data_IF_910958303684
#
_entry.id   IF_910958303684
#
_cell.length_a   1.000
_cell.length_b   1.000
_cell.length_c   1.000
_cell.angle_alpha   90.00
_cell.angle_beta   90.00
_cell.angle_gamma   90.00
#
_symmetry.space_group_name_H-M   'P 1'
#
loop_
_entity.id
_entity.type
_entity.pdbx_description
1 polymer ?
#
# COMPACT_ATOMS: atom_id res chain seq x y z
N UNK A 1 -18.80 5.75 20.08
CA UNK A 1 -19.86 5.17 19.18
C UNK A 1 -19.24 5.23 17.95
N UNK A 2 -19.43 4.36 16.61
CA UNK A 2 -18.84 4.13 15.85
C UNK A 2 -20.11 4.51 14.64
N UNK A 3 -19.78 5.62 13.64
CA UNK A 3 -20.48 5.99 12.74
C UNK A 3 -20.03 6.38 11.39
N UNK A 4 -21.03 5.75 10.50
CA UNK A 4 -21.21 6.04 8.95
C UNK A 4 -20.15 7.29 8.69
N UNK A 5 -19.52 7.75 7.73
CA UNK A 5 -18.80 8.76 7.28
C UNK A 5 -19.06 8.76 5.91
N UNK A 6 -18.81 9.71 5.09
CA UNK A 6 -19.12 10.00 3.65
C UNK A 6 -17.62 10.23 2.91
N UNK A 7 -17.02 9.86 1.84
CA UNK A 7 -15.73 10.20 1.38
C UNK A 7 -15.33 11.51 1.11
N UNK A 8 -16.26 12.66 1.56
CA UNK A 8 -16.11 13.61 1.43
C UNK A 8 -15.73 14.47 3.18
N UNK A 9 -15.87 13.81 3.73
CA UNK A 9 -15.88 14.00 5.13
C UNK A 9 -14.29 14.55 6.03
N UNK A 10 -14.34 15.30 6.65
CA UNK A 10 -13.65 16.09 6.98
C UNK A 10 -12.48 15.01 7.94
N UNK A 11 -12.56 14.12 8.67
CA UNK A 11 -11.94 13.14 9.01
C UNK A 11 -10.90 12.67 8.83
N UNK A 12 -10.54 13.11 7.68
CA UNK A 12 -8.66 12.57 6.89
C UNK A 12 -8.21 14.14 6.96
N UNK A 13 -8.27 14.62 7.32
CA UNK A 13 -7.84 16.58 7.60
C UNK A 13 -7.78 16.93 8.45
N UNK A 14 -7.82 16.08 9.56
CA UNK A 14 -8.10 16.19 11.32
C UNK A 14 -6.30 16.45 11.81
N UNK A 15 -6.16 16.62 12.28
CA UNK A 15 -4.52 16.72 12.68
C UNK A 15 -4.17 15.42 13.20
N UNK A 16 -4.92 14.86 14.05
CA UNK A 16 -4.56 13.51 14.80
C UNK A 16 -4.01 12.27 13.48
N UNK A 17 -5.15 12.67 12.22
CA UNK A 17 -4.74 11.45 11.24
C UNK A 17 -3.74 12.39 10.68
N UNK A 18 -3.30 13.86 10.34
CA UNK A 18 -2.62 13.90 9.37
C UNK A 18 -0.82 13.47 10.08
N UNK A 19 -0.95 13.64 11.10
CA UNK A 19 -0.11 13.19 12.07
C UNK A 19 0.88 11.13 11.45
N UNK A 20 -0.18 10.49 11.21
CA UNK A 20 -0.48 9.34 10.88
C UNK A 20 -0.75 9.10 9.58
N UNK A 21 -0.75 9.94 8.67
CA UNK A 21 -1.61 9.42 7.45
C UNK A 21 -0.38 8.54 6.61
N UNK A 22 0.54 8.99 6.52
CA UNK A 22 1.79 8.23 5.40
C UNK A 22 1.56 6.78 5.70
N UNK A 23 1.65 6.47 6.78
CA UNK A 23 1.23 4.52 7.19
C UNK A 23 0.14 3.91 6.64
N UNK A 24 -0.99 5.23 6.79
CA UNK A 24 -2.88 4.30 6.62
C UNK A 24 -3.29 5.57 5.07
N UNK A 25 -2.12 5.74 4.28
CA UNK A 25 -2.33 6.51 3.13
C UNK A 25 -3.48 5.60 2.75
N UNK A 26 -3.49 3.97 2.42
CA UNK A 26 -4.12 3.53 1.88
C UNK A 26 -5.68 3.86 2.00
N UNK A 27 -6.03 3.82 3.51
CA UNK A 27 -7.30 4.65 3.33
C UNK A 27 -8.25 5.40 2.77
N UNK A 28 -7.23 6.74 2.00
CA UNK A 28 -7.61 7.30 0.77
C UNK A 28 -8.34 7.06 -0.66
N UNK A 29 -7.64 5.78 -0.59
CA UNK A 29 -7.78 5.18 -2.35
C UNK A 29 -9.25 4.30 -1.43
N UNK A 30 -9.23 3.93 -0.33
CA UNK A 30 -10.62 2.73 0.09
C UNK A 30 -11.41 3.76 -0.01
N UNK A 31 -11.92 4.83 0.61
CA UNK A 31 -13.23 5.74 0.03
C UNK A 31 -13.13 6.61 -0.79
N UNK A 32 -12.55 6.18 -1.89
CA UNK A 32 -12.99 6.65 -3.43
C UNK A 32 -14.08 4.70 -3.75
N UNK A 33 -13.70 4.26 -3.17
CA UNK A 33 -14.75 3.22 -3.69
C UNK A 33 -16.16 2.95 -3.25
N UNK A 34 -16.92 3.00 -3.84
CA UNK A 34 -18.45 2.96 -3.88
C UNK A 34 -19.16 2.01 -2.88
N UNK A 35 -18.61 1.13 -2.64
CA UNK A 35 -18.81 -0.19 -1.67
C UNK A 35 -17.93 -0.18 -0.67
N UNK A 36 -16.96 1.09 -0.01
CA UNK A 36 -16.52 0.74 0.40
C UNK A 36 -17.15 1.29 2.63
N UNK A 37 -17.09 0.24 2.99
CA UNK A 37 -17.24 0.05 4.37
C UNK A 37 -16.67 1.32 5.22
N UNK A 38 -17.27 2.11 5.70
CA UNK A 38 -16.55 3.92 6.07
C UNK A 38 -17.21 3.74 7.25
N UNK A 39 -16.07 4.03 8.59
CA UNK A 39 -16.69 4.12 9.90
C UNK A 39 -15.77 4.99 10.79
N UNK A 40 -15.64 5.92 11.21
CA UNK A 40 -15.38 6.81 11.89
C UNK A 40 -16.02 6.67 13.68
N UNK A 41 -15.17 7.54 15.01
CA UNK A 41 -15.27 7.82 15.48
C UNK A 41 -16.00 9.49 15.80
N UNK A 42 -17.13 9.85 16.38
CA UNK A 42 -17.31 10.92 16.73
C UNK A 42 -16.55 12.13 16.81
N UNK A 43 -15.34 11.94 17.79
CA UNK A 43 -13.98 12.66 18.09
C UNK A 43 -12.91 12.77 17.09
N UNK A 44 -13.13 12.08 16.17
CA UNK A 44 -12.27 11.62 14.84
C UNK A 44 -11.00 11.09 15.22
N UNK A 45 -10.62 10.23 16.21
CA UNK A 45 -9.67 9.44 16.46
C UNK A 45 -9.30 7.96 16.17
N UNK A 46 -10.66 7.47 15.27
CA UNK A 46 -10.17 6.53 15.04
C UNK A 46 -11.34 6.37 13.69
N UNK A 47 -10.42 5.76 12.67
CA UNK A 47 -11.27 5.12 10.99
C UNK A 47 -10.97 3.73 10.77
N UNK A 48 -11.74 3.26 10.89
CA UNK A 48 -12.40 2.04 9.82
C UNK A 48 -12.56 2.08 8.77
N UNK A 49 -12.09 1.91 7.48
CA UNK A 49 -11.94 1.50 6.26
C UNK A 49 -11.81 0.44 5.81
N UNK A 50 -12.94 -0.15 5.20
CA UNK A 50 -12.60 -1.64 4.08
C UNK A 50 -13.36 -1.34 2.41
N UNK A 51 -12.89 -2.16 1.33
CA UNK A 51 -13.02 -2.50 0.53
C UNK A 51 -13.69 -4.03 -0.09
N UNK A 52 -14.87 -4.10 0.05
CA UNK A 52 -15.39 -5.44 -0.17
C UNK A 52 -13.88 -6.96 -0.49
N UNK A 53 -13.87 -8.04 -0.09
CA UNK A 53 -12.55 -8.81 -0.35
C UNK A 53 -11.12 -8.30 0.17
N UNK A 54 -11.08 -7.38 0.24
CA UNK A 54 -9.67 -6.86 0.90
C UNK A 54 -9.58 -6.99 2.40
N UNK A 55 -8.76 -6.89 3.13
CA UNK A 55 -8.17 -6.44 4.43
C UNK A 55 -8.84 -4.99 5.15
N UNK A 56 -9.51 -5.21 6.20
CA UNK A 56 -10.03 -3.73 6.63
C UNK A 56 -8.88 -3.25 6.76
N UNK A 57 -8.49 -1.53 7.37
CA UNK A 57 -8.08 -0.50 7.69
C UNK A 57 -8.35 -0.41 8.85
N UNK A 58 -7.39 -0.13 9.99
CA UNK A 58 -8.09 0.43 11.03
C UNK A 58 -6.88 0.81 11.75
N UNK A 59 -7.11 2.34 11.53
CA UNK A 59 -6.28 3.56 12.41
C UNK A 59 -7.16 4.09 13.93
N UNK A 60 -6.49 4.34 14.92
CA UNK A 60 -6.61 4.52 16.16
C UNK A 60 -5.50 5.54 16.84
N UNK A 61 -6.11 6.83 17.00
CA UNK A 61 -4.77 7.98 17.57
C UNK A 61 -4.25 7.11 18.96
N UNK A 62 -2.87 7.37 18.54
CA UNK A 62 -2.06 6.92 19.70
C UNK A 62 -2.24 7.43 21.42
N UNK A 63 -3.44 8.53 21.56
CA UNK A 63 -3.79 9.08 22.35
C UNK A 63 -5.41 9.03 22.04
N UNK A 64 -6.45 7.94 22.96
CA UNK A 64 -5.49 7.86 24.12
C UNK A 64 -4.70 6.78 24.90
N UNK A 65 -4.55 6.27 25.99
CA UNK A 65 -3.89 5.16 26.19
C UNK A 65 -4.30 4.01 25.60
N UNK A 66 -3.94 2.91 25.75
CA UNK A 66 -4.27 1.30 25.24
C UNK A 66 -5.41 0.78 25.32
N UNK A 67 -5.95 1.20 27.28
CA UNK A 67 -6.29 0.44 27.71
C UNK A 67 -8.52 0.98 26.74
N UNK A 68 -8.20 2.66 26.71
CA UNK A 68 -9.49 2.75 25.67
C UNK A 68 -9.35 2.81 24.54
N UNK A 69 -8.12 2.84 24.21
CA UNK A 69 -8.23 1.89 22.22
C UNK A 69 -8.87 0.63 22.57
N UNK A 70 -8.57 0.03 23.08
CA UNK A 70 -9.22 -1.20 23.44
C UNK A 70 -10.77 -1.68 23.41
N UNK A 71 -11.67 -0.55 24.48
CA UNK A 71 -12.72 -0.61 24.40
C UNK A 71 -13.35 -0.42 22.71
N UNK A 72 -12.70 0.98 22.31
CA UNK A 72 -12.50 1.39 20.91
C UNK A 72 -13.11 0.38 20.24
N UNK A 73 -11.99 -0.79 20.09
CA UNK A 73 -12.01 -2.08 19.18
C UNK A 73 -13.10 -2.80 19.64
N UNK A 74 -13.41 -2.94 20.55
CA UNK A 74 -14.22 -3.71 20.88
C UNK A 74 -15.63 -3.31 20.64
N UNK A 75 -15.70 -2.39 20.91
CA UNK A 75 -17.19 -1.50 20.00
C UNK A 75 -17.29 -1.83 18.73
N UNK A 76 -15.98 -1.83 18.24
CA UNK A 76 -16.00 -2.02 16.46
C UNK A 76 -16.50 -3.19 16.17
N UNK A 77 -16.01 -3.65 17.26
CA UNK A 77 -16.27 -5.62 16.86
C UNK A 77 -17.63 -5.93 16.62
N UNK A 78 -18.23 -5.43 18.02
CA UNK A 78 -19.83 -5.67 18.42
C UNK A 78 -20.43 -5.03 17.11
N UNK A 79 -19.78 -3.74 16.71
CA UNK A 79 -20.86 -3.14 15.93
C UNK A 79 -20.85 -3.59 14.68
N UNK A 80 -20.16 -4.44 14.22
CA UNK A 80 -19.40 -5.05 12.94
C UNK A 80 -20.59 -6.69 13.06
N UNK A 81 -20.20 -7.03 13.81
CA UNK A 81 -21.37 -8.53 14.32
C UNK A 81 -23.01 -7.69 14.74
N UNK A 82 -22.83 -7.06 15.04
CA UNK A 82 -24.82 -6.96 15.55
C UNK A 82 -25.24 -6.40 14.04
N UNK A 83 -24.85 -5.41 13.16
CA UNK A 83 -24.91 -5.14 11.91
C UNK A 83 -24.80 -6.10 10.99
N UNK A 84 -24.59 -7.21 11.18
CA UNK A 84 -24.48 -8.96 10.19
C UNK A 84 -23.38 -8.28 8.91
N UNK A 85 -22.40 -7.51 9.12
CA UNK A 85 -21.50 -7.32 8.47
C UNK A 85 -20.75 -8.64 8.09
N UNK A 86 -20.71 -8.60 6.61
CA UNK A 86 -19.77 -9.51 5.71
C UNK A 86 -18.59 -10.46 6.97
N UNK A 87 -17.90 -11.45 6.79
CA UNK A 87 -16.54 -11.70 7.01
C UNK A 87 -15.69 -11.25 7.03
N UNK A 88 -14.96 -10.27 7.59
CA UNK A 88 -13.52 -9.80 7.11
C UNK A 88 -12.48 -10.88 6.76
N UNK A 89 -11.44 -10.47 5.35
CA UNK A 89 -10.42 -11.25 4.99
C UNK A 89 -9.37 -11.00 6.24
N UNK A 90 -9.09 -9.34 6.31
CA UNK A 90 -8.91 -9.41 7.51
C UNK A 90 -8.33 -7.74 7.96
N UNK A 91 -7.23 -7.54 9.00
CA UNK A 91 -7.04 -6.52 9.55
C UNK A 91 -5.97 -5.86 9.29
N UNK A 92 -5.41 -4.35 8.91
CA UNK A 92 -4.46 -4.02 8.65
C UNK A 92 -4.30 -2.72 9.78
N UNK A 93 -3.39 -2.33 10.44
CA UNK A 93 -2.98 -1.49 11.63
C UNK A 93 -1.84 -1.36 12.03
N UNK A 94 -1.57 -0.48 12.75
CA UNK A 94 -0.21 -0.71 13.77
C UNK A 94 -0.29 -2.11 14.54
N UNK A 95 0.46 -2.50 14.76
CA UNK A 95 0.92 -4.04 15.77
C UNK A 95 -0.35 -3.83 16.59
N UNK A 96 -0.40 -2.95 17.77
CA UNK A 96 -0.91 -3.24 18.60
C UNK A 96 -2.24 -2.74 18.85
N UNK A 97 -3.01 -2.20 17.03
CA UNK A 97 -4.19 -2.10 16.91
C UNK A 97 -4.46 -3.49 16.69
N UNK A 98 -4.06 -3.71 15.36
CA UNK A 98 -3.93 -5.00 14.25
C UNK A 98 -4.47 -6.31 15.59
N UNK A 99 -3.87 -6.46 16.34
CA UNK A 99 -3.74 -7.54 17.47
C UNK A 99 -4.43 -7.47 18.34
N UNK A 100 -4.80 -6.62 18.67
CA UNK A 100 -6.11 -6.30 19.93
C UNK A 100 -7.15 -6.79 18.81
N UNK A 101 -7.47 -5.74 17.52
CA UNK A 101 -8.60 -6.55 17.01
C UNK A 101 -8.79 -7.46 16.45
N UNK A 102 -7.33 -8.72 15.87
CA UNK A 102 -7.78 -9.92 15.27
C UNK A 102 -8.29 -10.77 16.65
N UNK A 103 -7.27 -10.63 18.14
CA UNK A 103 -7.62 -11.21 19.19
C UNK A 103 -9.34 -11.00 19.38
N UNK A 104 -10.06 -9.73 19.71
CA UNK A 104 -11.53 -9.68 19.61
C UNK A 104 -11.93 -9.80 18.71
N UNK A 105 -11.80 -10.33 17.23
CA UNK A 105 -12.90 -10.04 16.04
C UNK A 105 -12.91 -12.08 16.30
N UNK A 106 -11.97 -12.60 16.71
CA UNK A 106 -12.06 -13.99 17.07
C UNK A 106 -13.17 -14.58 17.74
N UNK A 107 -12.64 -13.81 18.79
CA UNK A 107 -13.28 -14.51 19.90
C UNK A 107 -14.99 -14.47 19.75
N UNK A 108 -15.48 -13.09 18.95
CA UNK A 108 -17.15 -12.65 18.64
C UNK A 108 -17.32 -13.48 17.33
N UNK A 109 -16.53 -13.64 16.43
CA UNK A 109 -17.01 -14.53 15.02
C UNK A 109 -16.62 -15.96 14.70
N UNK A 110 -15.29 -16.55 16.08
CA UNK A 110 -15.45 -17.86 15.92
C UNK A 110 -14.59 -18.17 14.76
N UNK A 111 -13.90 -17.29 14.37
CA UNK A 111 -12.71 -17.06 13.05
C UNK A 111 -11.49 -17.25 13.64
N UNK A 112 -10.10 -17.98 12.63
CA UNK A 112 -8.96 -18.12 12.80
C UNK A 112 -7.96 -16.53 12.47
N UNK A 113 -7.55 -16.23 12.98
CA UNK A 113 -6.20 -15.27 12.70
C UNK A 113 -4.74 -15.41 12.42
N UNK A 114 -4.17 -14.90 11.15
CA UNK A 114 -2.54 -15.41 11.14
C UNK A 114 -2.22 -14.01 10.63
N UNK A 115 -0.95 -14.02 11.26
CA UNK A 115 -0.14 -12.61 10.79
C UNK A 115 0.00 -13.05 9.27
N UNK A 116 0.58 -12.10 8.92
CA UNK A 116 0.54 -12.34 7.50
C UNK A 116 1.86 -11.62 6.48
N UNK A 117 2.12 -10.36 7.16
CA UNK A 117 2.99 -8.89 6.72
C UNK A 117 3.13 -8.55 7.73
N UNK A 118 4.56 -7.88 7.69
CA UNK A 118 5.03 -6.41 8.45
C UNK A 118 5.26 -5.28 6.78
N UNK A 119 4.75 -3.87 7.18
CA UNK A 119 4.49 -3.06 6.16
C UNK A 119 4.82 -1.88 6.45
N UNK A 120 6.37 -1.55 6.36
CA UNK A 120 6.59 -0.42 6.10
C UNK A 120 6.46 0.75 5.17
N UNK A 121 6.28 1.57 5.63
CA UNK A 121 6.03 3.08 4.91
C UNK A 121 7.15 4.16 5.01
N UNK A 122 7.47 4.88 3.60
CA UNK A 122 8.37 5.53 3.51
C UNK A 122 7.68 6.83 2.44
N UNK A 123 8.52 8.04 2.31
CA UNK A 123 7.85 9.30 1.93
C UNK A 123 9.28 9.73 1.64
N UNK A 124 9.02 10.30 0.36
CA UNK A 124 10.19 11.09 0.29
C UNK A 124 9.85 13.27 0.31
N UNK A 125 10.74 13.90 0.76
CA UNK A 125 10.35 14.78 0.90
C UNK A 125 11.75 15.99 0.11
N UNK A 126 12.66 15.50 -0.07
CA UNK A 126 13.74 15.97 -0.92
C UNK A 126 14.49 14.95 -1.76
N UNK A 127 14.38 15.19 -2.61
CA UNK A 127 14.96 13.62 -4.01
C UNK A 127 16.49 14.34 -3.73
N UNK A 128 17.10 13.44 -3.94
CA UNK A 128 18.76 13.33 -4.14
C UNK A 128 19.00 13.52 -5.74
N UNK A 129 19.85 13.98 -6.11
CA UNK A 129 20.31 14.58 -7.29
C UNK A 129 20.65 13.19 -8.26
N UNK A 130 20.31 12.11 -8.97
CA UNK A 130 20.27 11.81 -9.72
C UNK A 130 20.76 11.55 -11.23
N UNK A 131 21.44 12.82 -11.45
CA UNK A 131 21.30 13.41 -12.70
C UNK A 131 22.70 12.57 -13.66
N UNK A 132 23.16 11.73 -12.89
CA UNK A 132 24.37 11.05 -13.95
C UNK A 132 24.17 9.27 -14.48
N UNK A 133 22.52 9.11 -13.59
CA UNK A 133 22.09 8.20 -14.34
C UNK A 133 21.87 8.13 -16.37
N UNK A 134 22.43 7.47 -16.77
CA UNK A 134 22.14 7.24 -18.35
C UNK A 134 20.23 6.93 -18.38
N UNK A 135 19.89 7.49 -19.64
CA UNK A 135 18.48 7.26 -19.98
C UNK A 135 17.66 8.56 -19.80
N UNK A 136 16.56 8.14 -19.92
CA UNK A 136 15.10 9.30 -19.82
C UNK A 136 13.68 8.36 -19.58
N UNK A 137 13.16 9.12 -18.51
CA UNK A 137 11.73 8.76 -18.05
C UNK A 137 10.58 8.70 -19.12
N UNK A 138 9.96 7.65 -19.27
CA UNK A 138 8.83 7.89 -20.54
C UNK A 138 7.49 7.51 -20.53
N UNK A 139 6.38 8.26 -20.89
CA UNK A 139 5.30 7.12 -20.91
C UNK A 139 5.03 6.29 -21.71
N UNK A 140 4.59 5.21 -21.30
CA UNK A 140 4.39 4.03 -22.31
C UNK A 140 3.55 4.36 -23.72
N UNK A 141 4.01 3.54 -25.02
CA UNK A 141 2.76 3.55 -25.40
C UNK A 141 2.41 1.96 -26.06
N UNK A 142 1.57 1.69 -26.72
CA UNK A 142 0.76 0.82 -26.92
C UNK A 142 1.61 -0.30 -27.49
N UNK A 143 2.95 0.14 -28.06
CA UNK A 143 4.26 -0.54 -28.51
C UNK A 143 5.24 -1.49 -27.37
N UNK A 144 4.43 -0.99 -26.09
CA UNK A 144 5.49 -1.12 -24.71
C UNK A 144 4.29 -1.62 -24.23
N UNK A 145 3.41 -2.28 -24.10
CA UNK A 145 2.15 -2.98 -23.74
C UNK A 145 3.16 -5.24 -23.38
N UNK A 146 4.04 -5.00 -24.47
CA UNK A 146 4.34 -6.59 -24.27
C UNK A 146 5.53 -6.40 -23.29
N UNK A 147 6.55 -5.73 -23.05
CA UNK A 147 7.62 -5.76 -22.14
C UNK A 147 6.95 -4.86 -20.79
N UNK A 148 5.97 -4.36 -20.90
CA UNK A 148 5.13 -4.36 -19.65
C UNK A 148 4.69 -5.34 -18.83
N UNK A 149 3.72 -6.44 -19.77
CA UNK A 149 3.18 -7.69 -19.38
C UNK A 149 4.47 -8.77 -18.59
N UNK A 150 5.72 -8.83 -19.94
CA UNK A 150 6.66 -9.32 -19.36
C UNK A 150 7.31 -8.81 -18.02
N UNK A 151 7.42 -7.45 -17.69
CA UNK A 151 7.83 -7.50 -16.72
C UNK A 151 7.17 -7.50 -15.22
N UNK A 152 5.49 -7.26 -15.62
CA UNK A 152 4.80 -8.04 -14.12
C UNK A 152 4.98 -9.25 -14.16
N UNK A 153 4.89 -10.14 -15.32
CA UNK A 153 5.60 -11.70 -14.66
C UNK A 153 6.62 -11.82 -14.09
N UNK A 154 7.62 -11.26 -14.66
CA UNK A 154 9.09 -11.37 -13.86
C UNK A 154 8.90 -10.41 -12.27
N UNK A 155 8.19 -9.95 -12.04
CA UNK A 155 8.14 -9.05 -11.09
C UNK A 155 7.32 -10.72 -9.85
N UNK A 156 6.10 -10.58 -10.67
CA UNK A 156 5.19 -11.68 -9.69
C UNK A 156 5.87 -12.39 -9.34
N UNK A 157 6.83 -13.43 -10.39
CA UNK A 157 7.52 -14.42 -10.22
C UNK A 157 8.13 -14.32 -8.91
N UNK A 158 9.28 -13.43 -8.96
CA UNK A 158 10.49 -12.99 -8.46
C UNK A 158 10.10 -12.25 -6.82
N UNK A 159 9.00 -11.96 -6.54
CA UNK A 159 8.55 -11.21 -5.39
C UNK A 159 7.59 -12.16 -4.54
N UNK A 160 6.72 -13.07 -5.35
CA UNK A 160 5.43 -13.79 -4.78
C UNK A 160 6.00 -15.27 -5.03
N UNK A 161 6.80 -15.82 -5.69
CA UNK A 161 6.79 -16.71 -6.47
C UNK A 161 5.93 -17.62 -7.45
N UNK A 162 5.02 -16.48 -7.90
CA UNK A 162 3.62 -16.43 -8.65
C UNK A 162 4.33 -16.61 -10.04
N UNK A 163 4.00 -18.01 -10.77
CA UNK A 163 4.54 -18.53 -12.16
C UNK A 163 2.91 -18.29 -12.83
N UNK A 164 2.77 -17.26 -13.12
CA UNK A 164 1.61 -16.52 -14.07
C UNK A 164 2.77 -16.41 -15.63
N UNK A 165 2.40 -17.26 -16.83
CA UNK A 165 2.63 -16.23 -18.18
C UNK A 165 2.59 -14.72 -18.60
N UNK A 166 3.23 -14.04 -19.09
CA UNK A 166 3.17 -12.66 -19.47
C UNK A 166 1.81 -12.33 -20.19
N UNK A 167 1.48 -13.72 -21.38
CA UNK A 167 0.63 -13.51 -21.98
C UNK A 167 -0.61 -12.98 -20.86
N UNK A 168 -1.12 -13.29 -19.88
CA UNK A 168 -2.23 -13.58 -19.03
C UNK A 168 -1.82 -11.99 -18.37
N UNK A 169 -0.74 -11.62 -18.22
CA UNK A 169 -0.75 -9.81 -17.90
C UNK A 169 -1.23 -8.98 -18.81
N UNK A 170 -1.41 -9.43 -19.90
CA UNK A 170 -1.42 -8.49 -21.58
C UNK A 170 -2.97 -7.86 -21.25
N UNK A 171 -3.44 -7.75 -20.86
CA UNK A 171 -4.98 -6.67 -20.31
C UNK A 171 -4.70 -5.70 -19.33
N UNK A 172 -3.76 -6.26 -18.12
CA UNK A 172 -3.09 -5.53 -17.16
C UNK A 172 -2.33 -4.83 -17.40
N UNK A 173 -1.29 -5.00 -18.45
CA UNK A 173 -0.36 -3.82 -19.04
C UNK A 173 -1.01 -2.78 -19.93
N UNK A 174 -2.22 -3.70 -20.62
CA UNK A 174 -2.51 -2.56 -21.61
C UNK A 174 -3.98 -1.06 -20.08
N UNK A 175 -4.35 -2.08 -19.44
CA UNK A 175 -4.80 -0.88 -18.22
C UNK A 175 -3.86 0.21 -17.80
N UNK A 176 -2.62 -0.48 -17.55
CA UNK A 176 -1.78 0.14 -17.31
C UNK A 176 -1.25 1.18 -18.03
N UNK A 177 -0.85 1.39 -19.19
CA UNK A 177 -0.58 2.07 -20.32
C UNK A 177 -1.13 2.94 -20.74
N UNK A 178 -3.06 2.63 -20.75
CA UNK A 178 -4.00 3.47 -20.88
C UNK A 178 -4.35 4.76 -19.57
N UNK A 179 -3.71 4.13 -18.32
CA UNK A 179 -3.87 4.90 -16.78
C UNK A 179 -3.29 6.19 -17.02
N UNK A 180 -2.41 6.14 -17.84
CA UNK A 180 -1.13 7.32 -18.04
C UNK A 180 -0.48 7.44 -16.58
N UNK A 181 -0.14 6.50 -15.71
CA UNK A 181 0.24 6.88 -14.28
C UNK A 181 1.60 5.43 -14.53
N UNK A 182 1.75 4.53 -15.28
CA UNK A 182 2.98 3.70 -15.55
C UNK A 182 3.97 4.67 -16.16
N UNK A 183 5.24 4.71 -15.87
CA UNK A 183 6.38 4.70 -16.58
C UNK A 183 7.78 3.71 -16.91
N UNK A 184 8.59 4.20 -18.10
CA UNK A 184 9.48 3.75 -18.51
C UNK A 184 10.74 3.85 -17.98
N UNK A 185 11.80 3.81 -17.78
CA UNK A 185 13.14 4.36 -17.91
C UNK A 185 13.67 3.55 -19.61
N UNK A 186 14.34 4.26 -20.13
CA UNK A 186 14.88 3.78 -21.65
C UNK A 186 15.96 4.76 -21.71
N UNK A 187 16.88 3.86 -22.05
CA UNK A 187 18.71 3.46 -22.34
C UNK A 187 18.89 3.14 -23.52
N UNK A 188 19.47 3.71 -24.57
CA UNK A 188 19.95 3.49 -26.06
C UNK A 188 18.26 2.70 -26.39
N UNK A 189 17.23 3.08 -26.18
CA UNK A 189 15.83 3.23 -26.83
C UNK A 189 15.43 1.74 -26.16
N UNK A 190 16.05 1.08 -25.53
CA UNK A 190 15.56 -0.05 -24.54
C UNK A 190 14.96 0.25 -23.31
N UNK A 191 13.86 0.10 -22.88
CA UNK A 191 13.11 0.10 -21.69
C UNK A 191 14.22 -1.06 -20.59
N UNK A 192 14.42 -0.15 -19.43
CA UNK A 192 15.76 -1.33 -18.40
C UNK A 192 14.90 -0.70 -16.80
N UNK A 193 14.02 -0.10 -16.74
CA UNK A 193 13.28 -0.08 -15.67
C UNK A 193 11.75 0.20 -15.66
N UNK A 194 10.72 -0.28 -14.36
CA UNK A 194 9.03 0.33 -14.69
C UNK A 194 8.82 0.63 -13.20
N UNK A 195 7.95 1.65 -13.07
CA UNK A 195 7.46 2.34 -12.10
C UNK A 195 5.93 2.66 -12.11
N UNK A 196 5.23 2.40 -11.40
CA UNK A 196 3.91 3.45 -11.79
C UNK A 196 3.36 3.96 -10.07
N UNK A 197 2.35 5.05 -10.65
CA UNK A 197 1.36 5.63 -9.71
C UNK A 197 0.48 5.13 -9.19
N UNK A 198 0.05 4.32 -8.24
CA UNK A 198 -0.76 3.56 -7.69
C UNK A 198 -2.49 4.73 -7.07
N UNK A 199 -1.77 5.32 -7.22
CA UNK A 199 -2.99 6.47 -6.18
C UNK A 199 -2.68 7.88 -5.62
N UNK A 200 -3.36 8.49 -6.32
CA UNK A 200 -3.13 10.11 -5.69
C UNK A 200 -4.65 10.41 -4.34
N UNK A 201 -3.68 10.64 -3.40
CA UNK A 201 -4.46 11.25 -2.50
C UNK A 201 -4.33 12.58 -1.88
N UNK A 202 -4.84 13.89 -1.41
CA UNK A 202 -4.19 15.14 -1.67
C UNK A 202 -2.78 15.86 -1.01
N UNK A 203 -2.30 14.82 -0.50
CA UNK A 203 -0.91 15.07 -0.16
C UNK A 203 0.02 15.07 -0.70
N UNK A 204 -0.51 12.87 -1.04
CA UNK A 204 0.88 12.23 -0.96
C UNK A 204 -0.01 11.28 -2.54
N UNK A 205 1.54 11.03 -2.91
CA UNK A 205 0.91 9.57 -4.13
C UNK A 205 1.54 8.65 -3.84
N UNK A 206 1.19 7.78 -4.24
CA UNK A 206 1.66 5.95 -3.64
C UNK A 206 2.56 5.09 -5.22
N UNK A 207 4.00 5.30 -4.96
CA UNK A 207 4.63 4.85 -6.44
C UNK A 207 4.63 2.75 -5.88
N UNK A 208 4.54 2.29 -6.90
CA UNK A 208 4.30 1.21 -7.00
C UNK A 208 5.06 0.42 -8.00
N UNK A 209 4.71 -1.20 -8.09
CA UNK A 209 5.39 -1.79 -9.63
C UNK A 209 6.64 -1.48 -10.02
N UNK A 210 7.99 -0.89 -9.04
CA UNK A 210 9.05 -0.71 -9.21
C UNK A 210 9.96 -2.32 -9.76
N UNK A 211 10.69 -2.21 -11.06
CA UNK A 211 11.10 -3.48 -10.85
C UNK A 211 12.25 -2.81 -12.24
N UNK A 212 13.18 -3.92 -11.88
CA UNK A 212 14.35 -3.52 -12.70
C UNK A 212 14.98 -5.18 -13.37
N UNK A 213 15.04 -5.41 -14.68
CA UNK A 213 15.27 -6.67 -14.74
C UNK A 213 16.62 -7.03 -14.28
N UNK A 214 16.89 -8.43 -14.03
CA UNK A 214 18.12 -8.67 -13.44
C UNK A 214 19.60 -8.47 -14.07
N UNK A 215 19.56 -8.40 -15.08
CA UNK A 215 20.78 -8.21 -16.17
C UNK A 215 20.79 -6.62 -16.29
N UNK A 216 19.98 -5.69 -15.80
CA UNK A 216 20.10 -4.01 -15.87
C UNK A 216 20.33 -3.60 -14.31
N UNK A 217 20.22 -4.50 -13.05
CA UNK A 217 20.28 -4.44 -12.20
C UNK A 217 21.31 -3.54 -11.89
N UNK A 218 22.09 -2.92 -10.61
CA UNK A 218 23.67 -2.28 -10.12
C UNK A 218 23.67 -1.06 -10.95
N UNK A 219 22.81 -0.74 -11.66
CA UNK A 219 22.98 0.58 -12.91
C UNK A 219 22.24 1.52 -12.22
N UNK A 220 21.53 1.60 -11.05
CA UNK A 220 20.96 3.03 -10.52
C UNK A 220 19.67 3.35 -11.23
N UNK A 221 19.34 2.29 -11.89
CA UNK A 221 17.72 2.55 -12.82
C UNK A 221 16.38 2.43 -12.37
N UNK A 222 16.19 1.60 -11.44
CA UNK A 222 15.48 1.84 -10.31
C UNK A 222 15.43 3.57 -9.60
N UNK A 223 16.44 3.81 -8.87
CA UNK A 223 16.66 5.13 -8.64
C UNK A 223 16.54 6.27 -9.30
N UNK A 224 17.22 6.42 -10.54
CA UNK A 224 16.37 7.03 -11.64
C UNK A 224 15.21 7.13 -11.76
N UNK A 225 14.15 6.21 -12.12
CA UNK A 225 12.80 6.06 -12.25
C UNK A 225 12.19 6.59 -11.51
N UNK A 226 12.04 5.98 -10.00
CA UNK A 226 11.42 6.95 -8.77
C UNK A 226 11.87 8.39 -8.52
N UNK A 227 13.30 8.75 -8.82
CA UNK A 227 13.36 9.96 -8.75
C UNK A 227 12.66 10.99 -9.48
N UNK A 228 12.63 10.56 -10.89
CA UNK A 228 12.17 11.28 -12.02
C UNK A 228 10.41 11.09 -11.85
N UNK A 229 9.89 10.34 -10.99
CA UNK A 229 8.27 10.50 -10.33
C UNK A 229 8.25 11.45 -9.32
N UNK A 230 9.05 11.11 -8.74
CA UNK A 230 9.09 11.95 -7.13
C UNK A 230 8.72 13.31 -8.03
N UNK A 231 9.75 13.81 -8.58
CA UNK A 231 9.90 15.17 -9.70
C UNK A 231 8.19 15.89 -10.23
N UNK A 232 7.61 14.66 -11.12
CA UNK A 232 6.57 15.10 -11.43
C UNK A 232 5.50 15.12 -10.56
N UNK A 233 5.28 14.37 -9.48
CA UNK A 233 4.72 14.72 -8.31
C UNK A 233 4.79 15.80 -7.11
N UNK A 234 5.42 16.50 -7.63
CA UNK A 234 6.40 17.55 -6.69
C UNK A 234 5.49 18.90 -7.42
N UNK A 235 5.75 18.59 -8.82
CA UNK A 235 4.95 19.67 -9.80
C UNK A 235 3.43 19.56 -9.62
N UNK A 236 2.77 18.19 -9.41
CA UNK A 236 1.76 17.96 -8.28
C UNK A 236 1.23 18.67 -7.46
N UNK A 237 2.27 19.42 -6.96
CA UNK A 237 1.88 19.49 -5.41
C UNK A 237 2.13 18.42 -4.54
N UNK A 238 2.46 17.25 -4.70
CA UNK A 238 2.44 15.89 -3.66
C UNK A 238 3.41 15.63 -3.67
N UNK A 239 3.72 14.44 -2.84
CA UNK A 239 4.85 13.75 -1.80
C UNK A 239 4.99 12.36 -2.22
N UNK A 240 5.62 11.90 -3.09
CA UNK A 240 6.00 10.67 -3.07
C UNK A 240 6.16 9.79 -1.99
N UNK A 241 5.29 8.94 -1.54
CA UNK A 241 5.39 7.66 -0.55
C UNK A 241 5.45 6.44 -1.54
N UNK A 242 5.58 5.27 -0.71
CA UNK A 242 5.49 3.98 -0.89
C UNK A 242 4.90 2.98 0.50
N UNK A 243 5.09 1.83 0.05
CA UNK A 243 4.46 0.70 1.28
C UNK A 243 6.18 0.08 0.87
N UNK A 244 6.71 -0.84 1.74
CA UNK A 244 7.42 -2.29 1.43
C UNK A 244 7.37 -3.00 2.36
N UNK A 245 7.66 -4.44 1.93
CA UNK A 245 7.86 -5.64 3.34
C UNK A 245 9.14 -5.30 3.92
N UNK A 246 9.25 -4.96 4.95
CA UNK A 246 10.33 -5.12 5.72
C UNK A 246 11.43 -5.99 5.41
N UNK A 247 10.69 -7.49 5.15
CA UNK A 247 12.21 -8.79 4.78
C UNK A 247 12.60 -8.13 3.12
N UNK A 248 12.21 -7.07 2.27
CA UNK A 248 13.17 -6.55 1.33
C UNK A 248 14.57 -5.87 1.98
N UNK A 249 15.31 -6.07 1.93
CA UNK A 249 16.33 -5.18 2.33
C UNK A 249 16.63 -4.26 1.24
N UNK A 250 17.23 -4.68 -0.08
CA UNK A 250 17.46 -4.65 -1.34
C UNK A 250 16.44 -3.22 -1.79
N UNK A 251 15.52 -3.55 -1.77
CA UNK A 251 13.98 -2.45 -2.35
C UNK A 251 14.51 -1.24 -1.43
N UNK A 252 14.89 -1.43 -0.06
CA UNK A 252 14.58 -0.23 1.22
C UNK A 252 16.29 0.51 1.29
N UNK A 253 17.12 -0.11 0.30
CA UNK A 253 18.23 0.54 0.22
C UNK A 253 18.09 1.60 -0.71
N UNK A 254 17.70 1.08 -2.01
CA UNK A 254 17.07 2.05 -2.88
C UNK A 254 16.26 3.23 -2.67
N UNK A 255 15.49 2.93 -1.88
CA UNK A 255 14.71 4.71 -1.90
C UNK A 255 15.46 4.95 -0.76
N UNK A 256 16.39 4.43 0.15
CA UNK A 256 16.58 5.48 1.01
C UNK A 256 17.91 6.32 -0.01
N UNK A 257 18.78 6.16 -0.75
CA UNK A 257 19.34 6.42 -1.69
C UNK A 257 18.93 7.42 -2.68
N UNK A 258 17.53 7.17 -2.85
CA UNK A 258 16.69 8.41 -3.65
C UNK A 258 16.19 9.47 -2.69
N UNK A 259 16.43 9.20 -1.24
CA UNK A 259 15.67 10.30 -0.12
C UNK A 259 14.70 10.24 0.65
N UNK A 260 14.29 8.75 0.44
CA UNK A 260 12.98 8.28 1.06
C UNK A 260 13.45 8.05 2.60
N UNK A 261 12.50 8.36 3.34
CA UNK A 261 12.52 8.27 4.78
C UNK A 261 11.55 7.46 5.60
N UNK A 262 11.75 6.41 6.57
CA UNK A 262 10.75 5.67 7.12
C UNK A 262 9.85 6.71 8.19
N UNK A 263 8.30 6.53 7.49
CA UNK A 263 7.04 7.13 8.43
C UNK A 263 6.50 6.38 9.19
N UNK A 264 6.34 5.28 9.15
CA UNK A 264 5.86 3.98 9.96
C UNK A 264 5.33 2.65 9.68
N UNK A 265 5.20 1.65 10.51
CA UNK A 265 4.54 0.54 9.82
C UNK A 265 3.63 0.20 10.98
N UNK A 266 2.86 -0.54 9.55
CA UNK A 266 1.59 -1.68 9.97
C UNK A 266 2.09 -2.86 9.85
N UNK A 267 1.02 -3.60 10.28
CA UNK A 267 0.88 -5.29 9.99
C UNK A 267 -0.30 -5.90 9.56
N UNK A 268 -0.34 -6.53 8.70
CA UNK A 268 -1.10 -7.43 7.77
C UNK A 268 -1.92 -8.68 8.68
N UNK A 269 -3.08 -8.42 9.40
CA UNK A 269 -3.47 -9.65 9.65
C UNK A 269 -4.64 -10.78 9.13
N UNK A 270 -4.29 -11.71 8.37
CA UNK A 270 -5.52 -12.38 7.98
C UNK A 270 -6.59 -13.13 8.48
N UNK A 271 -8.01 -13.12 8.27
CA UNK A 271 -8.69 -14.33 9.07
C UNK A 271 -9.14 -15.10 8.07
N UNK A 272 -9.42 -16.69 8.60
CA UNK A 272 -9.86 -17.75 7.93
C UNK A 272 -10.41 -18.63 8.67
N UNK A 273 -11.49 -18.89 8.13
CA UNK A 273 -12.72 -19.88 8.61
C UNK A 273 -11.99 -21.44 9.19
N UNK A 274 -10.42 -22.06 8.61
CA UNK A 274 -9.50 -23.06 9.47
C UNK A 274 -8.29 -22.70 9.64
N UNK A 275 -7.97 -23.49 10.57
CA UNK A 275 -6.41 -23.23 10.78
C UNK A 275 -5.21 -23.84 9.74
N UNK A 276 -4.92 -23.16 9.07
CA UNK A 276 -3.77 -23.63 8.35
C UNK A 276 -3.04 -24.54 9.01
N UNK A 277 -2.69 -25.11 8.90
CA UNK A 277 -1.64 -26.38 9.38
C UNK A 277 0.23 -25.22 9.77
N UNK A 278 0.53 -25.62 10.39
CA UNK A 278 1.73 -24.53 11.06
C UNK A 278 2.67 -24.97 9.01
N UNK A 279 3.43 -24.27 9.44
CA UNK A 279 4.25 -23.57 8.40
C UNK A 279 5.52 -24.56 8.80
N UNK A 280 5.85 -25.94 7.93
CA UNK A 280 7.12 -26.48 8.64
C UNK A 280 8.10 -26.15 7.39
N UNK A 281 9.09 -25.36 8.25
CA UNK A 281 10.02 -24.83 8.10
C UNK A 281 10.98 -25.68 6.94
N UNK A 282 10.84 -25.52 5.76
CA UNK A 282 12.19 -26.53 4.73
C UNK A 282 13.35 -25.83 5.11
#
# INVERSE_FOLDING_TARGET
MWQVFDPDDEVLKQEFFLADEVPYNLIHHIIDSPEAMLLKTEDHRAIFAQSPGHNAWLWISPIPAIQARRLLIQELVHHLYRNQHPVLCGITGDPAVAELFAASYQDVNKIYSRFHASIESHSCIKVRSLSHIAGEMIKPAFEHIDVIAQYMCEFADEEFGVEIAAKDYAHAAARAVGSGNTYLWIVDGQPVATASIAHRSPRYARINGVYTPPHHRDQGYAEAIIAAICGVLHEEGRRAMLYTDQTQVSSNQTYGNVGFAIKGKVIDIRFRDVLDPPLISK
#
